data_IF_518824412189
#
_entry.id   IF_518824412189
#
_cell.length_a   1.000
_cell.length_b   1.000
_cell.length_c   1.000
_cell.angle_alpha   90.00
_cell.angle_beta   90.00
_cell.angle_gamma   90.00
#
_symmetry.space_group_name_H-M   'P 1'
#
loop_
_entity.id
_entity.type
_entity.pdbx_description
1 polymer ?
#
# COMPACT_ATOMS: atom_id res chain seq x y z
N UNK A 1 29.53 -27.73 4.13
CA UNK A 1 28.53 -26.40 4.35
C UNK A 1 27.21 -27.11 5.19
N UNK A 2 26.70 -27.76 6.57
CA UNK A 2 25.99 -28.05 6.50
C UNK A 2 24.30 -27.86 6.71
N UNK A 3 23.47 -28.37 6.44
CA UNK A 3 21.73 -28.10 6.32
C UNK A 3 21.49 -27.28 7.41
N UNK A 4 22.05 -27.56 8.54
CA UNK A 4 21.85 -27.29 9.97
C UNK A 4 21.44 -25.79 10.29
N UNK A 5 22.65 -25.16 10.09
CA UNK A 5 22.81 -23.79 10.51
C UNK A 5 21.51 -22.71 9.56
N UNK A 6 20.82 -23.20 8.83
CA UNK A 6 19.95 -22.64 7.75
C UNK A 6 18.72 -22.84 8.49
N UNK A 7 18.55 -24.00 9.45
CA UNK A 7 17.27 -24.09 10.11
C UNK A 7 16.91 -23.20 11.22
N UNK A 8 18.22 -22.82 11.65
CA UNK A 8 18.29 -22.29 12.81
C UNK A 8 18.01 -20.56 12.58
N UNK A 9 18.47 -20.19 11.38
CA UNK A 9 18.42 -18.95 11.01
C UNK A 9 17.11 -18.71 11.12
N UNK A 10 16.21 -19.60 10.08
CA UNK A 10 14.97 -19.82 9.92
C UNK A 10 14.26 -19.02 11.39
N UNK A 11 14.77 -20.23 12.10
CA UNK A 11 13.54 -20.44 13.09
C UNK A 11 14.31 -18.78 14.44
N UNK A 12 15.49 -18.37 14.33
CA UNK A 12 15.22 -16.88 14.86
C UNK A 12 14.73 -15.64 14.21
N UNK A 13 14.56 -15.68 13.32
CA UNK A 13 13.55 -14.69 12.17
C UNK A 13 12.14 -15.00 12.56
N UNK A 14 11.90 -16.34 12.36
CA UNK A 14 10.33 -16.55 13.04
C UNK A 14 10.28 -15.86 14.71
N UNK A 15 11.12 -16.53 15.53
CA UNK A 15 10.47 -15.70 16.73
C UNK A 15 10.65 -14.12 16.83
N UNK A 16 12.15 -13.13 15.75
CA UNK A 16 11.70 -11.87 16.16
C UNK A 16 10.59 -11.67 15.64
N UNK A 17 9.94 -12.25 14.35
CA UNK A 17 8.48 -12.13 14.03
C UNK A 17 7.52 -12.17 14.62
N UNK A 18 7.64 -13.26 15.56
CA UNK A 18 6.85 -13.57 16.59
C UNK A 18 6.82 -12.31 17.67
N UNK A 19 7.84 -11.96 18.44
CA UNK A 19 7.74 -10.67 19.25
C UNK A 19 7.44 -9.71 18.64
N UNK A 20 7.54 -9.17 17.74
CA UNK A 20 7.31 -7.99 16.98
C UNK A 20 5.67 -8.28 16.38
N UNK A 21 4.89 -9.67 16.25
CA UNK A 21 3.86 -9.58 16.07
C UNK A 21 2.93 -9.68 17.84
N UNK A 22 3.40 -10.02 18.59
CA UNK A 22 2.78 -9.52 19.87
C UNK A 22 2.67 -8.41 20.17
N UNK A 23 3.18 -7.33 20.31
CA UNK A 23 3.71 -6.30 20.43
C UNK A 23 2.54 -5.69 19.76
N UNK A 24 2.27 -5.95 18.63
CA UNK A 24 1.25 -5.10 17.37
C UNK A 24 -0.23 -5.65 18.00
N UNK A 25 -0.45 -7.04 18.37
CA UNK A 25 -1.55 -8.04 18.84
C UNK A 25 -2.43 -7.02 20.05
N UNK A 26 -1.38 -6.49 20.75
CA UNK A 26 -1.62 -5.71 21.92
C UNK A 26 -1.87 -3.98 21.20
N UNK A 27 -1.81 -3.72 20.55
CA UNK A 27 -2.44 -2.31 19.84
C UNK A 27 -3.35 -2.49 19.25
N UNK A 28 -3.98 -4.36 18.91
CA UNK A 28 -5.28 -4.18 17.75
C UNK A 28 -6.17 -4.72 18.92
N UNK A 29 -6.10 -4.91 19.99
CA UNK A 29 -6.99 -5.74 20.74
C UNK A 29 -8.47 -4.55 21.44
N UNK A 30 -7.61 -3.25 20.68
CA UNK A 30 -8.61 -1.81 21.48
C UNK A 30 -9.87 -1.86 20.45
N UNK A 31 -10.24 -2.84 19.53
CA UNK A 31 -11.42 -2.53 18.61
C UNK A 31 -12.30 -3.31 18.24
N UNK A 32 -13.43 -3.73 18.13
CA UNK A 32 -14.44 -4.48 17.93
C UNK A 32 -14.57 -4.88 16.29
N UNK A 33 -15.22 -6.17 15.92
CA UNK A 33 -15.40 -6.48 14.57
C UNK A 33 -16.91 -7.22 14.19
N UNK A 34 -17.08 -7.13 13.05
CA UNK A 34 -17.73 -8.11 12.10
C UNK A 34 -18.99 -7.76 12.05
N UNK A 35 -20.07 -7.95 11.10
CA UNK A 35 -20.14 -9.59 9.99
C UNK A 35 -19.64 -9.85 8.54
N UNK A 36 -20.01 -11.08 8.30
CA UNK A 36 -19.33 -11.97 7.32
C UNK A 36 -20.34 -12.01 6.03
N UNK A 37 -19.26 -12.20 4.77
CA UNK A 37 -20.74 -13.34 3.76
C UNK A 37 -19.71 -13.99 2.68
N UNK A 38 -19.89 -15.19 1.80
CA UNK A 38 -18.79 -16.32 1.15
C UNK A 38 -18.54 -15.37 0.06
N UNK A 39 -17.07 -16.09 -0.17
CA UNK A 39 -16.36 -16.28 -1.47
C UNK A 39 -16.76 -17.53 -2.43
N UNK A 40 -17.29 -17.01 -3.55
CA UNK A 40 -16.79 -18.04 -4.90
C UNK A 40 -15.67 -18.38 -5.55
N UNK A 41 -14.89 -19.01 -6.10
CA UNK A 41 -13.88 -19.50 -6.60
C UNK A 41 -13.53 -18.67 -8.19
N UNK A 42 -12.61 -18.41 -7.91
CA UNK A 42 -11.41 -17.41 -8.83
C UNK A 42 -10.06 -18.21 -9.49
N UNK A 43 -10.27 -17.83 -10.81
CA UNK A 43 -8.92 -18.33 -11.45
C UNK A 43 -7.62 -18.56 -10.65
N UNK A 44 -7.15 -19.72 -11.12
CA UNK A 44 -5.36 -20.19 -10.65
C UNK A 44 -4.69 -19.06 -10.42
N UNK A 45 -4.14 -18.43 -9.07
CA UNK A 45 -2.86 -17.43 -8.61
C UNK A 45 -1.63 -18.47 -8.15
N UNK A 46 -1.31 -18.91 -8.63
CA UNK A 46 0.35 -19.81 -8.05
C UNK A 46 0.62 -19.62 -6.98
N UNK A 47 0.78 -17.93 -6.89
CA UNK A 47 1.82 -17.69 -6.16
C UNK A 47 0.79 -17.32 -4.59
N UNK A 48 -0.54 -16.50 -4.93
CA UNK A 48 -1.33 -16.57 -3.97
C UNK A 48 -1.89 -17.74 -3.42
N UNK A 49 -2.25 -18.62 -4.13
CA UNK A 49 -3.16 -19.68 -3.54
C UNK A 49 -1.92 -20.90 -2.73
N UNK A 50 -0.52 -20.39 -2.96
CA UNK A 50 0.58 -21.22 -2.45
C UNK A 50 0.94 -20.40 -1.04
N UNK A 51 0.84 -19.32 -1.20
CA UNK A 51 0.70 -18.51 0.47
C UNK A 51 -0.57 -18.81 1.05
N UNK A 52 -1.79 -18.88 0.62
CA UNK A 52 -2.40 -19.36 1.50
C UNK A 52 -2.68 -20.96 2.10
N UNK A 53 -2.04 -21.89 0.63
CA UNK A 53 -1.89 -23.24 1.15
C UNK A 53 -1.04 -23.19 2.43
N UNK A 54 0.14 -22.66 2.55
CA UNK A 54 1.36 -23.04 3.55
C UNK A 54 1.08 -22.54 5.09
N UNK A 55 0.40 -20.92 4.96
CA UNK A 55 0.09 -20.44 6.04
C UNK A 55 -1.21 -19.97 6.65
N UNK A 56 -1.94 -20.36 5.89
CA UNK A 56 -3.22 -20.08 6.20
C UNK A 56 -4.26 -18.58 5.52
N UNK A 57 -5.25 -18.51 6.47
CA UNK A 57 -5.74 -17.06 5.69
C UNK A 57 -4.81 -15.62 6.73
N UNK A 58 -4.19 -16.08 7.67
CA UNK A 58 -3.33 -14.78 8.06
C UNK A 58 -2.24 -14.53 7.57
N UNK A 59 -1.37 -15.49 6.74
CA UNK A 59 -0.11 -14.91 6.16
C UNK A 59 -0.21 -13.95 5.24
N UNK A 60 -1.84 -14.33 4.25
CA UNK A 60 -1.59 -12.71 3.71
C UNK A 60 -1.88 -11.36 4.29
N UNK A 61 -2.43 -11.88 5.79
CA UNK A 61 -2.76 -10.46 6.43
C UNK A 61 -1.22 -9.65 6.78
N UNK A 62 -0.02 -11.12 7.33
CA UNK A 62 0.87 -10.60 7.99
C UNK A 62 1.91 -10.38 6.91
N UNK A 63 1.64 -10.81 5.43
CA UNK A 63 2.54 -10.41 4.35
C UNK A 63 2.14 -8.62 3.69
N UNK A 64 0.68 -8.66 3.84
CA UNK A 64 0.15 -7.09 2.91
C UNK A 64 -0.16 -6.08 3.77
N UNK A 65 -0.64 -6.68 5.45
CA UNK A 65 -1.76 -5.87 5.90
C UNK A 65 -3.07 -6.36 5.19
N UNK A 66 -3.58 -6.48 4.45
CA UNK A 66 -4.72 -6.54 3.87
C UNK A 66 -5.59 -8.26 4.12
N UNK A 67 -6.80 -8.22 4.35
CA UNK A 67 -7.39 -9.51 4.40
C UNK A 67 -7.42 -10.02 2.98
N UNK A 68 -7.79 -11.29 3.16
CA UNK A 68 -8.04 -11.66 1.70
C UNK A 68 -9.31 -11.07 0.71
N UNK A 69 -10.40 -10.89 1.74
CA UNK A 69 -11.17 -10.12 0.82
C UNK A 69 -11.25 -8.94 0.47
N UNK A 70 -10.02 -7.60 1.25
CA UNK A 70 -9.93 -6.61 0.81
C UNK A 70 -8.73 -6.61 -0.48
N UNK A 71 -8.32 -7.90 -0.06
CA UNK A 71 -7.15 -7.50 -1.65
C UNK A 71 -7.50 -8.17 -3.04
N UNK A 72 -8.95 -8.90 -2.74
CA UNK A 72 -9.89 -9.07 -3.68
C UNK A 72 -10.75 -8.18 -4.32
N UNK A 73 -11.51 -7.31 -3.20
CA UNK A 73 -11.93 -5.97 -3.59
C UNK A 73 -11.44 -5.23 -4.45
N UNK A 74 -9.90 -4.92 -3.78
CA UNK A 74 -9.04 -4.09 -4.91
C UNK A 74 -9.11 -4.96 -6.65
N UNK A 75 -8.07 -6.22 -6.40
CA UNK A 75 -8.32 -6.67 -7.47
C UNK A 75 -9.11 -6.71 -8.28
N UNK A 76 -10.44 -6.93 -7.34
CA UNK A 76 -11.72 -7.05 -8.53
C UNK A 76 -11.90 -5.41 -9.40
N UNK A 77 -12.02 -4.51 -8.56
CA UNK A 77 -11.69 -2.60 -9.41
C UNK A 77 -10.84 -2.33 -10.26
N UNK A 78 -9.39 -3.17 -10.15
CA UNK A 78 -8.43 -2.94 -10.87
C UNK A 78 -8.16 -4.21 -12.47
N UNK A 79 -9.13 -5.14 -11.84
CA UNK A 79 -8.29 -6.28 -12.88
C UNK A 79 -8.87 -6.05 -14.55
N UNK A 80 -10.20 -5.68 -14.98
CA UNK A 80 -9.98 -5.25 -16.60
C UNK A 80 -9.24 -4.33 -17.04
N UNK A 81 -8.54 -3.02 -16.53
CA UNK A 81 -7.60 -2.51 -16.77
C UNK A 81 -6.20 -2.99 -16.98
N UNK A 82 -5.59 -4.27 -15.70
CA UNK A 82 -4.31 -5.10 -15.40
C UNK A 82 -4.67 -5.94 -16.79
N UNK A 83 -5.66 -6.95 -16.85
CA UNK A 83 -5.99 -7.71 -17.93
C UNK A 83 -5.38 -6.99 -19.50
N UNK A 84 -6.14 -5.39 -19.33
CA UNK A 84 -6.04 -5.00 -20.67
C UNK A 84 -3.91 -4.26 -20.70
N UNK A 85 -3.76 -3.57 -20.07
CA UNK A 85 -2.53 -2.99 -20.14
C UNK A 85 -1.02 -3.61 -19.56
N UNK A 86 -1.61 -4.91 -18.62
CA UNK A 86 -0.23 -5.60 -17.86
C UNK A 86 0.80 -6.04 -19.30
N UNK A 87 0.27 -6.53 -19.96
CA UNK A 87 1.19 -7.56 -20.70
C UNK A 87 0.97 -6.82 -22.20
N UNK A 88 0.99 -5.91 -22.65
CA UNK A 88 1.39 -5.04 -24.12
C UNK A 88 2.61 -5.05 -24.07
N UNK A 89 3.10 -5.88 -25.34
CA UNK A 89 4.33 -5.28 -25.37
C UNK A 89 5.33 -5.53 -25.08
N UNK A 90 5.20 -6.96 -24.24
CA UNK A 90 6.03 -7.56 -23.29
C UNK A 90 6.75 -8.74 -24.32
N UNK A 91 7.89 -8.76 -24.65
CA UNK A 91 8.55 -9.87 -24.99
C UNK A 91 8.42 -11.43 -24.71
N UNK A 92 8.40 -11.10 -23.37
CA UNK A 92 8.67 -12.79 -22.53
C UNK A 92 7.32 -12.53 -21.15
N UNK A 93 7.07 -13.79 -21.10
CA UNK A 93 5.64 -13.90 -20.32
C UNK A 93 6.73 -14.11 -18.91
N UNK A 94 5.97 -12.96 -18.24
CA UNK A 94 6.17 -13.51 -16.36
C UNK A 94 5.48 -14.85 -16.17
N UNK A 95 6.12 -15.36 -15.37
CA UNK A 95 5.46 -16.60 -14.60
C UNK A 95 4.08 -16.07 -14.36
N UNK A 96 4.50 -14.61 -13.67
CA UNK A 96 3.29 -14.53 -12.59
C UNK A 96 1.68 -14.18 -13.38
N UNK A 97 0.90 -14.38 -12.67
CA UNK A 97 -0.81 -13.26 -13.16
C UNK A 97 -0.41 -11.73 -13.08
N UNK A 98 -0.92 -11.58 -13.52
CA UNK A 98 -1.27 -9.76 -12.52
C UNK A 98 -1.95 -9.92 -11.44
N UNK A 99 -2.14 -10.31 -10.87
CA UNK A 99 -3.03 -10.47 -9.32
C UNK A 99 -2.03 -11.05 -8.84
N UNK A 100 -1.25 -12.40 -9.42
CA UNK A 100 0.39 -12.42 -8.66
C UNK A 100 1.05 -11.18 -8.40
N UNK A 101 1.37 -10.49 -9.36
CA UNK A 101 2.05 -9.00 -9.04
C UNK A 101 1.69 -8.05 -8.28
N UNK A 102 0.34 -8.06 -8.16
CA UNK A 102 -0.96 -7.16 -7.30
C UNK A 102 -0.21 -7.53 -5.76
N UNK A 103 0.43 -8.98 -5.66
CA UNK A 103 0.08 -9.22 -4.16
C UNK A 103 1.97 -9.13 -3.99
N UNK A 104 2.53 -9.39 -4.94
CA UNK A 104 4.09 -9.22 -4.37
C UNK A 104 4.40 -7.19 -4.37
N UNK A 105 3.88 -6.61 -5.13
CA UNK A 105 3.55 -5.35 -4.92
C UNK A 105 2.84 -4.91 -3.11
N UNK A 106 2.17 -5.76 -3.01
CA UNK A 106 1.34 -5.52 -1.75
C UNK A 106 2.37 -5.69 -0.65
N UNK A 107 3.15 -7.03 -0.51
CA UNK A 107 4.18 -7.62 -0.08
C UNK A 107 5.44 -6.37 -0.12
N UNK A 108 5.84 -5.91 -1.32
CA UNK A 108 6.96 -4.61 -1.42
C UNK A 108 6.94 -3.41 -0.49
N UNK A 109 5.35 -3.52 -0.23
CA UNK A 109 4.80 -1.81 -0.22
C UNK A 109 4.43 -1.93 2.12
N UNK A 110 4.42 -3.26 2.26
CA UNK A 110 4.46 -3.75 3.72
C UNK A 110 5.86 -3.64 4.39
N UNK A 111 6.45 -4.72 3.63
CA UNK A 111 7.87 -5.11 4.26
C UNK A 111 8.97 -4.38 3.70
N UNK A 112 9.03 -3.04 4.07
CA UNK A 112 10.31 -2.14 4.14
C UNK A 112 11.55 -2.56 4.06
N UNK A 113 11.96 -3.88 3.59
CA UNK A 113 13.04 -4.40 3.54
C UNK A 113 13.85 -3.96 2.29
N UNK A 114 15.34 -4.61 2.00
CA UNK A 114 16.03 -4.65 0.78
C UNK A 114 15.21 -5.41 -0.34
N UNK A 115 15.60 -4.95 -1.05
CA UNK A 115 14.58 -5.70 -2.77
C UNK A 115 15.52 -6.82 -2.74
N UNK A 116 17.09 -7.22 -2.53
CA UNK A 116 17.19 -8.60 -1.83
C UNK A 116 16.84 -9.43 -1.25
N UNK A 117 16.04 -9.25 -0.40
CA UNK A 117 15.29 -10.08 0.49
C UNK A 117 14.07 -10.33 -0.04
N UNK A 118 13.23 -9.34 -1.13
CA UNK A 118 12.16 -9.57 -0.86
C UNK A 118 12.18 -10.52 -2.63
N UNK A 119 12.99 -10.07 -3.26
CA UNK A 119 13.48 -10.96 -4.85
C UNK A 119 13.97 -12.30 -4.33
N UNK A 120 14.90 -12.77 -3.07
CA UNK A 120 14.96 -14.20 -2.79
C UNK A 120 13.66 -14.87 -1.91
N UNK A 121 12.69 -14.26 -1.45
CA UNK A 121 11.09 -15.09 -1.25
C UNK A 121 10.39 -14.65 -2.21
N UNK A 122 9.99 -14.36 -3.71
CA UNK A 122 9.82 -14.81 -4.46
C UNK A 122 10.64 -15.84 -5.38
N UNK A 123 11.89 -16.28 -5.38
CA UNK A 123 12.66 -16.67 -6.16
C UNK A 123 12.55 -15.86 -7.87
N UNK A 124 12.87 -15.04 -7.82
CA UNK A 124 13.02 -14.01 -8.91
C UNK A 124 14.27 -13.43 -9.11
N UNK A 125 15.25 -13.33 -10.08
CA UNK A 125 16.17 -12.23 -9.75
C UNK A 125 15.91 -10.58 -9.61
N UNK A 126 16.75 -10.45 -9.12
CA UNK A 126 16.43 -8.91 -8.43
C UNK A 126 16.52 -7.85 -9.02
N UNK A 127 16.94 -7.88 -10.36
CA UNK A 127 16.60 -6.96 -11.43
C UNK A 127 15.25 -7.09 -12.30
N UNK A 128 14.80 -8.23 -12.41
CA UNK A 128 13.90 -8.75 -12.83
C UNK A 128 12.27 -8.42 -12.35
N UNK A 129 12.90 -8.69 -10.32
CA UNK A 129 11.75 -7.94 -9.82
C UNK A 129 11.24 -6.68 -9.47
N UNK A 130 12.45 -5.96 -8.83
CA UNK A 130 12.62 -4.53 -9.11
C UNK A 130 11.46 -3.53 -10.44
N UNK A 131 12.13 -4.20 -11.56
CA UNK A 131 11.32 -3.46 -12.69
C UNK A 131 10.00 -4.23 -13.19
N UNK A 132 9.97 -5.41 -12.04
CA UNK A 132 8.38 -5.95 -12.72
C UNK A 132 7.39 -5.19 -11.54
N UNK A 133 7.70 -5.04 -9.94
CA UNK A 133 7.21 -4.09 -9.86
C UNK A 133 6.66 -2.90 -9.52
N UNK A 134 7.90 -2.34 -10.24
CA UNK A 134 8.10 -0.81 -10.78
C UNK A 134 6.99 -0.46 -11.92
N UNK A 135 7.00 -1.32 -12.64
CA UNK A 135 6.32 -1.14 -14.48
C UNK A 135 4.74 -1.35 -13.88
N UNK A 136 4.17 -2.32 -12.65
CA UNK A 136 3.24 -2.81 -12.47
C UNK A 136 2.45 -1.59 -11.29
N UNK A 137 3.33 -1.41 -10.66
CA UNK A 137 2.93 0.05 -9.85
C UNK A 137 2.67 1.21 -10.51
N UNK A 138 3.15 1.35 -12.08
CA UNK A 138 3.05 2.36 -12.85
C UNK A 138 1.83 2.07 -13.57
N UNK A 139 1.42 0.96 -13.77
CA UNK A 139 0.23 0.64 -14.84
C UNK A 139 -1.18 0.73 -14.10
N UNK A 140 -0.88 0.48 -12.65
CA UNK A 140 -1.79 0.00 -11.75
C UNK A 140 -2.49 1.17 -10.91
N UNK A 141 -1.35 2.23 -10.46
CA UNK A 141 -1.91 3.57 -9.62
C UNK A 141 -2.30 4.80 -10.04
N UNK A 142 -2.30 4.84 -11.21
CA UNK A 142 -3.48 6.07 -11.48
C UNK A 142 -4.79 5.51 -11.65
N UNK A 143 -4.71 4.00 -11.95
CA UNK A 143 -6.45 3.91 -12.05
C UNK A 143 -7.03 3.64 -10.79
N UNK A 144 -6.33 2.84 -9.45
CA UNK A 144 -6.50 3.22 -8.11
C UNK A 144 -6.89 4.23 -7.55
N UNK A 145 -6.35 5.36 -7.98
CA UNK A 145 -6.36 6.55 -7.63
C UNK A 145 -7.89 7.16 -8.46
N UNK A 146 -8.00 6.74 -9.57
CA UNK A 146 -9.20 7.22 -10.10
C UNK A 146 -10.27 6.08 -9.82
N UNK A 147 -10.50 4.94 -9.19
CA UNK A 147 -11.29 4.37 -8.75
C UNK A 147 -11.75 4.70 -7.35
N UNK A 148 -10.39 4.97 -6.66
CA UNK A 148 -10.62 4.81 -5.05
C UNK A 148 -10.33 6.05 -4.12
N UNK A 149 -10.04 7.39 -5.19
CA UNK A 149 -9.78 8.68 -4.80
C UNK A 149 -10.73 9.36 -5.72
N UNK A 150 -10.43 9.89 -6.82
CA UNK A 150 -11.08 10.66 -7.82
C UNK A 150 -12.65 10.43 -7.62
N UNK A 151 -13.34 9.48 -7.87
CA UNK A 151 -14.81 8.75 -7.97
C UNK A 151 -15.01 8.85 -6.06
N UNK A 152 -14.67 8.51 -4.85
CA UNK A 152 -15.47 9.31 -3.98
C UNK A 152 -15.26 10.73 -3.62
N UNK A 153 -14.38 11.06 -3.98
CA UNK A 153 -14.25 13.00 -4.31
C UNK A 153 -15.67 13.44 -4.68
N UNK A 154 -16.28 12.48 -5.68
CA UNK A 154 -17.66 13.17 -6.24
C UNK A 154 -18.98 12.53 -5.59
N UNK A 155 -18.55 11.27 -5.40
CA UNK A 155 -19.64 10.49 -4.44
C UNK A 155 -20.15 11.41 -2.91
N UNK A 156 -19.07 11.74 -2.49
CA UNK A 156 -18.89 12.35 -1.32
C UNK A 156 -18.74 13.76 -1.35
N UNK A 157 -19.69 14.57 -2.29
CA UNK A 157 -19.67 15.93 -2.88
C UNK A 157 -20.47 16.32 -0.93
N UNK A 158 -20.23 17.91 -1.13
CA UNK A 158 -20.77 18.52 0.43
C UNK A 158 -22.26 18.06 0.62
N UNK A 159 -22.69 18.61 -0.77
CA UNK A 159 -24.49 18.58 -1.07
C UNK A 159 -24.97 16.79 -0.21
N UNK A 160 -24.14 15.99 -0.34
CA UNK A 160 -24.55 14.39 -0.33
C UNK A 160 -24.09 13.94 1.24
N UNK A 161 -22.62 14.59 1.39
CA UNK A 161 -22.96 14.15 3.34
C UNK A 161 -23.59 15.35 3.90
N UNK A 162 -24.33 16.25 3.58
CA UNK A 162 -25.26 17.06 4.38
C UNK A 162 -26.29 16.79 4.28
N UNK A 163 -26.85 15.99 3.26
CA UNK A 163 -28.52 15.46 3.01
C UNK A 163 -28.54 13.82 3.83
N UNK A 164 -27.31 13.24 3.84
CA UNK A 164 -26.90 12.01 4.30
C UNK A 164 -26.70 12.12 5.95
N UNK A 165 -26.67 12.97 6.59
CA UNK A 165 -26.47 13.39 8.07
C UNK A 165 -24.92 12.63 8.17
N UNK A 166 -24.20 12.78 7.60
CA UNK A 166 -22.86 12.04 7.07
C UNK A 166 -21.83 13.33 7.53
N UNK A 167 -21.80 13.92 8.52
CA UNK A 167 -20.76 15.22 8.69
C UNK A 167 -20.21 14.90 9.86
N UNK A 168 -18.73 15.88 10.11
CA UNK A 168 -18.19 15.40 10.91
C UNK A 168 -19.07 16.54 12.65
N UNK A 169 -19.18 15.84 13.31
CA UNK A 169 -19.96 16.11 14.78
C UNK A 169 -19.99 17.09 15.28
N UNK A 170 -18.71 17.93 15.03
CA UNK A 170 -18.44 19.13 16.03
C UNK A 170 -18.30 20.22 14.96
N UNK A 171 -17.86 19.87 13.52
CA UNK A 171 -17.77 20.40 12.37
C UNK A 171 -18.74 20.70 11.29
N UNK A 172 -19.95 20.72 11.46
CA UNK A 172 -20.57 20.19 10.33
C UNK A 172 -20.47 20.77 8.69
N UNK A 173 -19.86 21.56 8.38
CA UNK A 173 -19.67 22.69 7.81
C UNK A 173 -18.27 22.43 7.32
N UNK A 174 -17.32 21.18 7.67
CA UNK A 174 -16.07 20.89 7.67
C UNK A 174 -16.35 19.73 6.54
N UNK A 175 -16.22 19.88 5.13
CA UNK A 175 -16.18 19.03 3.97
C UNK A 175 -14.80 17.23 4.05
N UNK A 176 -14.23 17.63 4.61
CA UNK A 176 -12.88 16.77 4.98
C UNK A 176 -11.59 17.08 6.12
N UNK A 177 -11.03 16.32 6.39
CA UNK A 177 -9.92 16.40 7.79
C UNK A 177 -8.73 16.66 6.35
N UNK A 178 -7.73 17.51 6.16
CA UNK A 178 -5.90 17.06 5.50
C UNK A 178 -4.93 17.31 6.28
N UNK A 179 -3.86 16.15 6.10
CA UNK A 179 -2.80 16.28 6.94
C UNK A 179 -1.62 15.95 5.48
N UNK A 180 -0.23 16.14 6.51
CA UNK A 180 0.89 15.58 5.19
C UNK A 180 1.17 14.14 5.90
N UNK A 181 1.35 13.16 5.33
CA UNK A 181 1.48 11.87 6.17
C UNK A 181 3.21 12.12 5.42
N UNK A 182 4.17 11.07 6.13
CA UNK A 182 5.09 10.51 6.03
C UNK A 182 5.53 9.33 5.62
N UNK A 183 6.13 8.93 4.81
CA UNK A 183 6.17 7.51 4.52
C UNK A 183 8.37 7.34 4.76
N UNK A 184 8.23 6.57 5.74
CA UNK A 184 9.89 6.69 5.86
C UNK A 184 10.03 5.70 4.38
N UNK A 185 11.21 5.81 4.02
CA UNK A 185 11.74 5.24 2.63
C UNK A 185 13.45 5.03 2.87
N UNK A 186 14.10 4.33 2.30
CA UNK A 186 15.04 4.33 2.78
C UNK A 186 16.17 5.41 2.25
N UNK A 187 17.34 5.20 2.83
CA UNK A 187 18.11 6.76 2.13
C UNK A 187 18.96 6.33 0.68
N UNK A 188 18.64 7.72 0.20
CA UNK A 188 19.05 7.24 -1.15
C UNK A 188 20.79 6.90 -1.17
N UNK A 189 21.20 5.77 -1.72
CA UNK A 189 22.33 5.82 -2.48
C UNK A 189 23.01 7.01 -2.89
N UNK A 190 24.32 7.16 -2.74
CA UNK A 190 25.01 8.27 -3.04
C UNK A 190 25.58 9.00 -2.48
N UNK A 191 25.90 10.86 -2.76
CA UNK A 191 26.29 11.49 -1.83
C UNK A 191 25.26 12.40 -1.22
N UNK A 192 25.91 12.58 -0.02
CA UNK A 192 25.16 13.48 0.93
C UNK A 192 24.05 14.71 0.30
N UNK A 193 24.25 15.57 -0.42
CA UNK A 193 23.92 16.56 -1.11
C UNK A 193 22.55 15.92 -1.75
N UNK A 194 22.63 14.48 -2.47
CA UNK A 194 21.52 13.56 -3.04
C UNK A 194 20.36 13.16 -2.57
N UNK A 195 21.23 12.73 -0.81
CA UNK A 195 19.97 11.87 0.18
C UNK A 195 19.58 13.15 1.35
N UNK A 196 20.15 14.38 1.36
CA UNK A 196 19.55 15.46 1.98
C UNK A 196 18.26 15.93 1.60
N UNK A 197 17.96 15.85 0.54
CA UNK A 197 16.10 16.24 0.26
C UNK A 197 15.40 15.44 0.71
N UNK A 198 15.76 13.95 0.92
CA UNK A 198 14.50 13.23 1.47
C UNK A 198 14.86 13.27 3.03
N UNK A 199 15.67 13.79 3.60
CA UNK A 199 15.83 13.86 4.99
C UNK A 199 15.09 14.82 5.41
N UNK A 200 14.09 14.33 6.68
CA UNK A 200 12.88 15.29 7.25
C UNK A 200 13.24 15.45 8.75
N UNK A 201 14.07 16.66 8.90
CA UNK A 201 14.35 16.80 10.15
C UNK A 201 13.09 16.70 11.55
N UNK A 202 12.02 16.48 11.38
CA UNK A 202 10.82 16.59 12.39
C UNK A 202 11.38 14.74 13.24
N UNK A 203 11.49 13.84 11.82
CA UNK A 203 11.23 12.39 12.50
C UNK A 203 12.66 11.74 12.58
N UNK A 204 13.28 12.95 11.78
CA UNK A 204 14.79 11.92 11.69
C UNK A 204 14.75 11.16 11.04
N UNK A 205 14.16 10.91 9.72
CA UNK A 205 14.42 9.90 8.95
C UNK A 205 14.53 10.50 7.26
N UNK A 206 14.61 9.50 6.49
CA UNK A 206 14.79 9.60 5.05
C UNK A 206 13.38 8.85 4.57
N UNK A 207 12.48 9.54 3.73
CA UNK A 207 11.85 8.96 3.02
C UNK A 207 10.60 10.55 2.16
N UNK A 208 9.32 10.21 2.26
CA UNK A 208 8.52 10.75 1.37
C UNK A 208 7.49 11.74 1.81
N UNK A 209 6.74 12.58 1.80
CA UNK A 209 5.62 13.63 2.32
C UNK A 209 4.65 13.40 1.03
N UNK A 210 3.19 13.22 1.90
CA UNK A 210 1.98 12.91 0.80
C UNK A 210 0.66 13.73 1.83
N UNK A 211 0.23 14.52 0.77
CA UNK A 211 -0.77 15.19 1.53
C UNK A 211 -2.34 14.29 1.26
N UNK A 212 -2.97 13.96 1.92
CA UNK A 212 -4.12 13.21 2.15
C UNK A 212 -5.23 13.93 2.70
N UNK A 213 -6.78 14.29 1.54
CA UNK A 213 -7.51 14.51 2.56
C UNK A 213 -8.87 13.51 2.44
N UNK A 214 -9.29 13.57 3.59
CA UNK A 214 -10.51 12.90 4.05
C UNK A 214 -11.46 12.77 4.52
N UNK A 215 -12.37 12.35 4.13
CA UNK A 215 -14.04 12.57 4.24
C UNK A 215 -14.66 12.00 5.75
N UNK A 216 -15.69 12.44 6.11
CA UNK A 216 -16.13 12.12 7.06
C UNK A 216 -16.67 10.91 7.30
N UNK A 217 -16.33 10.01 6.54
CA UNK A 217 -16.82 8.61 6.15
C UNK A 217 -15.55 8.23 6.24
N UNK A 218 -14.33 8.53 6.12
CA UNK A 218 -13.23 7.74 6.66
C UNK A 218 -12.39 7.58 5.39
N UNK A 219 -13.11 7.72 3.92
CA UNK A 219 -12.97 7.89 2.28
C UNK A 219 -11.93 8.69 2.17
N UNK A 220 -10.91 8.41 1.60
CA UNK A 220 -9.82 9.60 0.89
C UNK A 220 -10.36 9.92 -0.61
N UNK A 221 -10.38 11.48 -0.57
CA UNK A 221 -11.11 12.26 -1.27
C UNK A 221 -10.17 12.42 -2.31
N UNK A 222 -8.88 13.06 -2.10
CA UNK A 222 -7.71 13.21 -2.91
C UNK A 222 -6.37 12.96 -2.26
N UNK A 223 -5.66 12.96 -2.73
CA UNK A 223 -4.18 12.41 -2.44
C UNK A 223 -2.73 12.87 -3.56
N UNK A 224 -2.08 13.62 -3.08
CA UNK A 224 -1.16 14.36 -3.85
C UNK A 224 0.02 13.51 -4.27
N UNK A 225 0.83 14.07 -4.92
CA UNK A 225 2.28 13.61 -5.55
C UNK A 225 2.99 13.46 -3.96
N UNK A 226 4.11 12.49 -4.23
CA UNK A 226 4.67 12.43 -2.98
C UNK A 226 6.14 13.90 -3.39
N UNK A 227 6.32 14.39 -2.37
CA UNK A 227 6.94 15.65 -1.90
C UNK A 227 8.28 15.07 -1.45
N UNK A 228 9.40 15.16 -1.37
CA UNK A 228 10.61 15.12 -0.75
C UNK A 228 10.14 14.94 1.17
N UNK A 229 10.93 14.76 1.91
CA UNK A 229 11.13 14.62 2.88
C UNK A 229 11.60 15.73 3.67
N UNK A 230 12.26 16.69 2.83
CA UNK A 230 12.30 18.10 3.62
C UNK A 230 11.64 19.13 3.09
N UNK A 231 10.61 18.76 2.60
CA UNK A 231 9.35 19.89 1.94
C UNK A 231 8.93 20.42 3.23
N UNK A 232 8.63 21.49 3.47
CA UNK A 232 7.55 21.52 4.26
C UNK A 232 5.95 21.51 4.33
N UNK A 233 5.64 21.10 5.27
CA UNK A 233 3.97 20.59 4.90
C UNK A 233 3.41 21.43 4.34
N UNK A 234 3.25 23.13 4.64
CA UNK A 234 2.86 23.99 4.33
C UNK A 234 2.68 24.33 2.97
N UNK A 235 4.13 23.91 2.21
CA UNK A 235 4.37 24.39 1.06
C UNK A 235 3.62 23.09 0.56
N UNK A 236 3.67 21.70 0.35
CA UNK A 236 2.69 21.03 0.18
C UNK A 236 1.08 21.00 0.40
N UNK A 237 0.31 21.71 0.97
CA UNK A 237 -0.85 22.15 1.28
C UNK A 237 -0.97 23.64 0.27
N UNK A 238 0.04 24.25 0.02
CA UNK A 238 -0.04 25.64 -1.11
C UNK A 238 -0.04 24.92 -2.49
N UNK A 239 0.51 23.95 -2.52
CA UNK A 239 0.76 23.59 -3.94
C UNK A 239 -0.35 22.82 -4.34
N UNK A 240 -1.25 22.45 -3.15
CA UNK A 240 -2.54 21.79 -3.65
C UNK A 240 -3.83 22.70 -3.23
N UNK A 241 -3.65 24.11 -3.15
CA UNK A 241 -4.66 25.02 -3.27
C UNK A 241 -5.55 24.79 -4.29
N UNK A 242 -5.61 24.41 -5.62
CA UNK A 242 -6.33 24.51 -6.59
C UNK A 242 -7.56 23.31 -6.07
N UNK A 243 -7.12 22.12 -5.33
CA UNK A 243 -8.04 21.49 -5.04
C UNK A 243 -8.89 21.71 -3.50
N UNK A 244 -8.07 22.60 -3.05
CA UNK A 244 -8.84 22.75 -1.46
C UNK A 244 -9.69 23.96 -1.88
N UNK A 245 -9.70 25.47 -3.05
CA UNK A 245 -10.48 26.00 -3.79
C UNK A 245 -11.58 25.46 -4.15
N UNK A 246 -11.58 24.23 -4.68
CA UNK A 246 -12.36 23.50 -5.96
C UNK A 246 -13.65 22.56 -5.13
N UNK A 247 -13.83 22.31 -4.00
CA UNK A 247 -14.20 21.53 -3.18
C UNK A 247 -15.23 22.30 -2.30
#
# INVERSE_FOLDING_TARGET
>A
MPRTFRRDHLQCVLVMLHERENARRQELDEYPRVPQEHETPAPQCPLYDSVVADGGADSIVRLTNFKRREVNTVWMSVRSHITRYWNVGRDRWFTFTGKDVMIMMLVVRNNGSVWETLSSIFHVKIATFIKTIIYFVLVVAPRLYDDWVKEKAQEESKHILVTSDCTFVHYPYALYATDVTFQQGNRPDGIMAEALPYYCAKHKLYGYKVEVSVSPRGSAINCTEHARGNTHDITIFRRNEAFHHAM
#
